data_IF_742978283917
#
_entry.id   IF_742978283917
#
_cell.length_a   1.000
_cell.length_b   1.000
_cell.length_c   1.000
_cell.angle_alpha   90.00
_cell.angle_beta   90.00
_cell.angle_gamma   90.00
#
_symmetry.space_group_name_H-M   'P 1'
#
loop_
_entity.id
_entity.type
_entity.pdbx_description
1 polymer ?
#
# COMPACT_ATOMS: atom_id res chain seq x y z
N UNK A 1 -26.51 -57.97 -47.66
CA UNK A 1 -25.00 -56.94 -47.58
C UNK A 1 -25.52 -55.36 -47.15
N UNK A 2 -25.51 -55.30 -46.05
CA UNK A 2 -26.07 -54.10 -45.34
C UNK A 2 -24.62 -53.11 -44.82
N UNK A 3 -24.04 -52.09 -45.30
CA UNK A 3 -22.58 -51.67 -44.24
C UNK A 3 -23.43 -50.72 -43.44
N UNK A 4 -23.19 -50.84 -42.42
CA UNK A 4 -23.24 -50.05 -41.05
C UNK A 4 -21.31 -49.01 -41.10
N UNK A 5 -22.32 -47.44 -41.02
CA UNK A 5 -21.55 -46.60 -41.24
C UNK A 5 -21.43 -46.52 -39.36
N UNK A 6 -20.24 -46.36 -39.02
CA UNK A 6 -20.41 -45.88 -38.01
C UNK A 6 -19.73 -44.52 -37.69
N UNK A 7 -20.41 -43.38 -37.79
CA UNK A 7 -20.21 -42.08 -37.44
C UNK A 7 -19.79 -41.90 -36.36
N UNK A 8 -18.24 -41.77 -36.10
CA UNK A 8 -17.11 -41.66 -34.57
C UNK A 8 -17.48 -39.79 -34.46
N UNK A 9 -17.91 -39.55 -33.19
CA UNK A 9 -18.31 -38.31 -33.10
C UNK A 9 -16.95 -37.93 -32.15
N UNK A 10 -16.26 -37.46 -32.47
CA UNK A 10 -14.80 -36.62 -31.82
C UNK A 10 -15.51 -35.18 -31.18
N UNK A 11 -15.39 -35.69 -29.83
CA UNK A 11 -15.84 -34.49 -28.73
C UNK A 11 -14.58 -33.55 -28.81
N UNK A 12 -14.40 -32.43 -29.74
CA UNK A 12 -13.00 -31.15 -29.04
C UNK A 12 -13.47 -30.91 -27.73
N UNK A 13 -13.03 -31.58 -26.90
CA UNK A 13 -12.89 -31.06 -25.78
C UNK A 13 -11.90 -29.87 -25.54
N UNK A 14 -12.40 -28.84 -25.45
CA UNK A 14 -11.57 -27.47 -25.41
C UNK A 14 -10.70 -27.75 -24.09
N UNK A 15 -9.42 -27.61 -24.23
CA UNK A 15 -9.27 -27.35 -22.99
C UNK A 15 -9.06 -25.77 -22.56
N UNK A 16 -9.76 -25.44 -21.68
CA UNK A 16 -9.44 -24.05 -21.35
C UNK A 16 -8.05 -23.77 -21.02
N UNK A 17 -7.06 -23.03 -21.64
CA UNK A 17 -5.90 -22.38 -21.34
C UNK A 17 -6.33 -21.73 -20.10
N UNK A 18 -5.66 -22.14 -18.96
CA UNK A 18 -5.69 -21.70 -17.91
C UNK A 18 -4.93 -20.30 -17.78
N UNK A 19 -5.49 -19.40 -17.68
CA UNK A 19 -5.09 -18.07 -17.54
C UNK A 19 -3.79 -18.06 -16.43
N UNK A 20 -2.58 -17.34 -17.53
CA UNK A 20 -1.70 -17.15 -16.39
C UNK A 20 -1.85 -16.40 -14.89
N UNK A 21 -1.32 -17.02 -14.18
CA UNK A 21 -1.27 -16.42 -12.69
C UNK A 21 -1.04 -14.67 -13.00
N UNK A 22 -2.06 -14.16 -11.62
CA UNK A 22 -1.60 -12.58 -11.75
C UNK A 22 -0.78 -13.00 -10.97
N UNK A 23 0.52 -11.93 -10.90
CA UNK A 23 1.90 -11.57 -10.05
C UNK A 23 1.46 -10.26 -9.24
N UNK A 24 1.33 -10.26 -7.74
CA UNK A 24 1.03 -9.25 -7.02
C UNK A 24 2.11 -8.98 -6.38
N UNK A 25 2.84 -7.39 -6.31
CA UNK A 25 3.68 -7.37 -5.70
C UNK A 25 3.54 -6.62 -4.24
N UNK A 26 3.68 -7.40 -3.53
CA UNK A 26 3.26 -7.20 -1.83
C UNK A 26 4.62 -6.27 -1.21
N UNK A 27 4.40 -5.74 0.56
CA UNK A 27 5.23 -5.39 1.22
C UNK A 27 5.16 -5.93 2.45
N UNK A 28 4.99 -7.13 2.84
CA UNK A 28 4.26 -7.93 4.42
C UNK A 28 3.97 -6.54 5.04
N UNK A 29 2.82 -6.05 4.70
CA UNK A 29 2.69 -4.90 5.67
C UNK A 29 1.54 -4.77 5.94
N UNK A 30 0.24 -4.35 6.80
CA UNK A 30 -1.17 -4.43 7.19
C UNK A 30 -1.63 -3.82 5.84
N UNK A 31 -1.19 -2.92 5.33
CA UNK A 31 -1.70 -2.22 4.18
C UNK A 31 -1.71 -3.41 3.18
N UNK A 32 -1.18 -4.63 3.11
CA UNK A 32 -1.79 -5.07 2.01
C UNK A 32 -2.77 -6.48 2.22
N UNK A 33 -3.11 -6.42 3.57
CA UNK A 33 -4.22 -7.13 4.05
C UNK A 33 -5.62 -7.30 3.12
N UNK A 34 -5.88 -6.53 2.40
CA UNK A 34 -7.34 -6.76 1.06
C UNK A 34 -6.57 -7.99 -0.06
N UNK A 35 -5.20 -7.84 0.11
CA UNK A 35 -4.37 -9.48 -0.94
C UNK A 35 -4.83 -10.34 -0.18
N UNK A 36 -4.34 -10.41 1.08
CA UNK A 36 -3.98 -11.82 2.09
C UNK A 36 -5.60 -12.34 1.90
N UNK A 37 -6.55 -11.11 2.49
CA UNK A 37 -7.89 -11.54 2.44
C UNK A 37 -8.23 -12.35 1.18
N UNK A 38 -8.18 -11.78 0.25
CA UNK A 38 -9.04 -12.01 -0.93
C UNK A 38 -8.10 -13.49 -1.23
N UNK A 39 -6.76 -14.00 -1.07
CA UNK A 39 -6.29 -14.94 -1.27
C UNK A 39 -7.23 -16.40 -0.56
N UNK A 40 -7.08 -15.87 1.15
CA UNK A 40 -7.40 -16.64 2.15
C UNK A 40 -9.14 -16.96 2.22
N UNK A 41 -9.67 -16.04 1.70
CA UNK A 41 -11.16 -16.33 1.57
C UNK A 41 -11.88 -16.65 0.21
N UNK A 42 -10.62 -16.98 -0.47
CA UNK A 42 -11.12 -17.81 -2.15
C UNK A 42 -11.67 -16.38 -3.36
N UNK A 43 -11.38 -14.99 -2.81
CA UNK A 43 -12.26 -13.99 -3.69
C UNK A 43 -11.71 -14.50 -5.17
N UNK A 44 -10.55 -14.53 -5.08
CA UNK A 44 -9.81 -14.56 -6.30
C UNK A 44 -9.75 -16.19 -6.79
N UNK A 45 -10.21 -17.14 -6.53
CA UNK A 45 -10.44 -18.62 -7.25
C UNK A 45 -12.18 -18.50 -7.67
N UNK A 46 -12.81 -17.87 -6.96
CA UNK A 46 -14.09 -17.37 -7.72
C UNK A 46 -14.16 -16.31 -8.48
N UNK A 47 -13.24 -15.87 -9.12
CA UNK A 47 -13.56 -15.47 -9.97
C UNK A 47 -12.61 -15.74 -10.84
N UNK A 48 -12.20 -16.94 -10.82
CA UNK A 48 -11.21 -17.93 -11.93
C UNK A 48 -9.48 -16.74 -12.02
N UNK A 49 -9.01 -16.75 -10.89
CA UNK A 49 -7.84 -15.64 -10.84
C UNK A 49 -7.14 -16.87 -9.82
N UNK A 50 -5.50 -17.13 -10.41
CA UNK A 50 -4.76 -16.95 -9.42
C UNK A 50 -3.69 -16.16 -9.16
N UNK A 51 -3.38 -15.87 -7.95
CA UNK A 51 -2.56 -15.11 -7.92
C UNK A 51 -1.23 -15.24 -6.85
N UNK A 52 -0.07 -14.99 -7.40
CA UNK A 52 0.87 -15.48 -7.12
C UNK A 52 1.55 -14.10 -6.70
N UNK A 53 2.15 -13.89 -4.92
CA UNK A 53 2.85 -12.91 -4.02
C UNK A 53 4.53 -12.72 -4.48
N UNK A 54 4.66 -11.78 -4.61
CA UNK A 54 6.20 -11.14 -5.51
C UNK A 54 7.08 -10.47 -3.88
N UNK A 55 7.10 -10.59 -2.95
CA UNK A 55 7.73 -9.51 -1.95
C UNK A 55 8.70 -9.06 -2.89
N UNK A 56 8.76 -7.09 -1.94
CA UNK A 56 9.82 -6.56 -2.23
C UNK A 56 10.10 -5.80 -0.82
N UNK A 57 11.09 -5.16 -1.01
CA UNK A 57 11.29 -4.12 0.93
C UNK A 57 11.05 -2.69 0.41
N UNK A 58 10.51 -2.10 -0.84
CA UNK A 58 9.45 -0.82 -0.77
C UNK A 58 8.64 -0.58 -2.02
N UNK A 59 7.85 -0.20 -2.17
CA UNK A 59 7.22 0.75 -3.69
C UNK A 59 7.86 0.73 -4.84
N UNK A 60 9.02 1.61 -4.22
CA UNK A 60 10.24 2.34 -5.76
C UNK A 60 11.06 0.66 -6.13
N UNK A 61 10.74 -0.28 -5.36
CA UNK A 61 11.62 -1.55 -6.06
C UNK A 61 10.72 -2.25 -7.46
N UNK A 62 9.40 -2.13 -7.05
CA UNK A 62 8.44 -3.01 -7.56
C UNK A 62 8.29 -1.87 -9.04
N UNK A 63 8.17 -0.63 -9.19
CA UNK A 63 8.22 0.50 -10.20
C UNK A 63 8.42 -0.45 -11.53
N UNK A 64 10.16 -0.74 -11.32
CA UNK A 64 10.33 -1.49 -12.65
C UNK A 64 9.77 -2.76 -13.38
N UNK A 65 10.03 -3.62 -12.20
CA UNK A 65 9.23 -4.85 -12.73
C UNK A 65 7.57 -4.92 -13.10
N UNK A 66 7.01 -3.70 -12.32
CA UNK A 66 5.36 -3.30 -12.80
C UNK A 66 5.24 -2.87 -13.98
N UNK A 67 6.21 -1.78 -14.66
CA UNK A 67 6.56 -1.28 -15.93
C UNK A 67 6.75 -1.99 -16.90
N UNK A 68 7.90 -2.96 -16.58
CA UNK A 68 7.63 -4.27 -17.92
C UNK A 68 6.85 -5.26 -17.83
N UNK A 69 5.71 -5.33 -17.04
CA UNK A 69 4.60 -6.44 -16.60
C UNK A 69 5.35 -7.53 -16.38
N UNK A 70 6.77 -7.73 -15.46
CA UNK A 70 7.00 -9.24 -14.84
C UNK A 70 6.35 -9.53 -13.63
N UNK A 71 5.47 -7.75 -12.76
CA UNK A 71 4.38 -7.48 -11.86
C UNK A 71 3.53 -7.08 -12.79
N UNK A 72 2.47 -7.13 -12.34
CA UNK A 72 1.02 -7.08 -12.78
C UNK A 72 0.16 -6.31 -11.54
N UNK A 73 0.97 -5.84 -10.68
CA UNK A 73 0.02 -5.43 -9.92
C UNK A 73 0.99 -5.29 -8.50
N UNK A 74 0.63 -3.80 -8.23
CA UNK A 74 1.25 -3.53 -6.98
C UNK A 74 0.90 -2.45 -5.98
N UNK A 75 0.73 -3.15 -4.79
CA UNK A 75 0.07 -2.01 -3.68
C UNK A 75 1.43 -1.22 -3.52
N UNK A 76 1.40 0.21 -3.56
CA UNK A 76 2.55 0.61 -2.96
C UNK A 76 2.29 2.52 -2.60
N UNK A 77 3.58 3.08 -1.79
CA UNK A 77 3.34 4.28 -1.74
C UNK A 77 3.44 4.95 -2.91
N UNK A 78 3.21 6.33 -2.99
CA UNK A 78 3.11 7.26 -2.99
C UNK A 78 4.29 8.17 -3.27
N UNK A 79 5.02 7.96 -4.65
CA UNK A 79 6.39 8.29 -4.23
C UNK A 79 6.85 9.64 -5.46
N UNK A 80 7.96 10.27 -5.82
CA UNK A 80 8.41 10.95 -6.77
C UNK A 80 8.61 9.91 -7.76
N UNK A 81 9.39 8.33 -7.70
CA UNK A 81 9.45 7.73 -8.62
C UNK A 81 8.47 7.69 -9.39
N UNK A 82 7.38 7.34 -8.89
CA UNK A 82 5.91 7.27 -9.45
C UNK A 82 5.90 8.39 -10.26
N UNK A 83 5.52 9.54 -9.99
CA UNK A 83 5.44 11.20 -10.47
C UNK A 83 6.11 10.97 -11.67
N UNK A 84 7.58 10.39 -11.54
CA UNK A 84 8.38 10.47 -12.79
C UNK A 84 8.29 9.91 -13.45
N UNK A 85 8.19 8.59 -13.01
CA UNK A 85 7.52 7.22 -14.19
C UNK A 85 6.37 7.91 -15.59
N UNK A 86 5.24 8.64 -14.56
CA UNK A 86 4.28 9.26 -15.68
C UNK A 86 4.55 10.32 -16.24
N UNK A 87 5.69 10.89 -15.89
CA UNK A 87 5.92 12.28 -16.66
C UNK A 87 6.84 11.95 -17.77
N UNK A 88 7.28 10.32 -17.57
CA UNK A 88 8.03 9.57 -18.87
C UNK A 88 7.28 8.59 -19.63
N UNK A 89 5.61 8.47 -19.94
CA UNK A 89 4.69 7.79 -20.41
C UNK A 89 4.69 6.37 -19.90
N UNK A 90 5.44 6.49 -18.78
CA UNK A 90 5.70 4.77 -18.58
C UNK A 90 4.07 3.94 -18.84
N UNK A 91 4.45 2.50 -18.93
CA UNK A 91 3.10 1.58 -18.42
C UNK A 91 2.48 1.50 -17.53
N UNK A 92 2.46 2.18 -16.44
CA UNK A 92 1.71 2.02 -14.97
C UNK A 92 0.00 3.23 -14.89
N UNK A 93 -0.97 2.61 -14.42
CA UNK A 93 -1.67 3.47 -13.73
C UNK A 93 -2.07 3.20 -12.36
N UNK A 94 -2.73 4.20 -11.64
CA UNK A 94 -3.29 4.14 -10.49
C UNK A 94 -4.72 3.65 -11.03
N UNK A 95 -5.11 2.80 -10.30
CA UNK A 95 -6.79 2.30 -10.34
C UNK A 95 -7.36 2.78 -9.54
N UNK A 96 -7.43 2.71 -8.08
CA UNK A 96 -7.76 2.77 -6.87
C UNK A 96 -6.87 3.36 -6.16
N UNK A 97 -7.65 3.73 -4.87
CA UNK A 97 -7.07 4.11 -3.47
C UNK A 97 -6.46 2.93 -2.59
N UNK A 98 -5.72 2.95 -1.67
CA UNK A 98 -5.19 1.76 -1.28
C UNK A 98 -5.23 2.19 0.26
N UNK A 99 -4.74 2.84 0.58
CA UNK A 99 -4.38 3.56 2.22
C UNK A 99 -4.42 5.09 2.55
N UNK A 100 -5.29 5.90 3.43
CA UNK A 100 -5.38 7.10 3.53
C UNK A 100 -4.89 6.87 4.84
N UNK A 101 -4.25 7.99 5.72
CA UNK A 101 -4.09 8.30 7.01
C UNK A 101 -5.04 9.63 7.12
N UNK A 102 -5.62 9.28 8.33
CA UNK A 102 -6.68 10.71 8.45
C UNK A 102 -7.59 10.36 10.44
N UNK A 103 -7.95 11.72 10.66
CA UNK A 103 -8.33 11.65 12.37
C UNK A 103 -8.85 10.20 12.36
N UNK A 104 -8.47 9.26 13.59
CA UNK A 104 -8.91 8.12 13.95
C UNK A 104 -8.45 6.85 13.08
N UNK A 105 -7.95 7.25 12.01
CA UNK A 105 -6.98 5.76 11.42
C UNK A 105 -5.83 6.22 10.76
N UNK A 106 -4.93 6.03 11.56
CA UNK A 106 -3.25 6.01 10.78
C UNK A 106 -2.22 5.22 11.40
N UNK A 107 -1.76 4.23 9.68
CA UNK A 107 -1.06 3.17 10.34
C UNK A 107 0.67 4.19 10.35
N UNK A 108 0.85 5.21 9.46
CA UNK A 108 1.69 5.80 9.13
C UNK A 108 2.61 6.88 10.38
N UNK A 109 3.34 5.94 11.08
CA UNK A 109 4.06 6.70 12.33
C UNK A 109 5.57 6.81 12.51
N UNK A 110 6.09 8.31 12.78
CA UNK A 110 7.51 8.48 13.31
C UNK A 110 7.85 7.63 14.63
N UNK A 111 9.06 6.73 14.74
CA UNK A 111 8.65 6.27 16.23
C UNK A 111 9.78 6.70 16.55
N UNK A 112 10.35 7.00 17.97
CA UNK A 112 11.59 7.16 18.58
C UNK A 112 11.81 6.26 19.13
N UNK A 113 13.53 6.28 19.62
CA UNK A 113 14.35 5.67 20.16
C UNK A 113 13.63 5.98 22.00
N UNK A 114 13.04 4.92 23.17
CA UNK A 114 13.04 4.69 24.23
C UNK A 114 14.07 6.01 25.11
N UNK A 115 15.13 5.83 24.87
CA UNK A 115 16.23 6.60 25.61
C UNK A 115 16.24 7.93 25.46
N UNK A 116 15.34 8.32 23.87
CA UNK A 116 15.31 9.87 23.69
C UNK A 116 13.50 10.55 24.57
N UNK A 117 12.76 9.58 25.23
CA UNK A 117 11.30 9.63 25.64
C UNK A 117 11.50 11.04 26.69
N UNK A 118 12.58 11.12 27.23
CA UNK A 118 12.69 12.82 28.19
C UNK A 118 12.90 13.62 27.73
N UNK A 119 13.82 13.82 26.88
CA UNK A 119 14.49 14.59 26.14
C UNK A 119 13.88 14.99 24.49
N UNK A 120 12.92 14.29 23.82
CA UNK A 120 12.88 14.95 22.70
C UNK A 120 11.02 14.60 22.73
N UNK A 121 10.17 15.83 23.18
CA UNK A 121 9.07 15.90 23.47
C UNK A 121 7.91 16.88 22.20
N UNK A 122 8.94 17.53 21.20
CA UNK A 122 8.31 18.31 20.50
C UNK A 122 8.80 17.41 18.87
N UNK A 123 8.22 18.06 17.89
CA UNK A 123 9.06 17.93 16.58
C UNK A 123 10.38 18.44 16.43
N UNK A 124 9.99 19.74 16.79
CA UNK A 124 11.72 20.74 16.97
C UNK A 124 13.12 20.18 17.35
N UNK A 125 12.80 18.94 18.61
CA UNK A 125 13.92 18.45 19.22
C UNK A 125 14.40 17.54 17.87
N UNK A 126 13.81 17.27 16.78
CA UNK A 126 14.54 16.61 16.05
C UNK A 126 15.51 17.05 15.25
N UNK A 127 15.90 18.40 15.02
CA UNK A 127 16.74 18.99 14.35
C UNK A 127 18.43 18.39 14.80
N UNK A 128 19.00 17.68 13.66
CA UNK A 128 20.14 17.28 13.65
C UNK A 128 20.10 15.89 14.26
N UNK A 129 18.96 15.29 14.57
CA UNK A 129 18.79 13.72 14.86
C UNK A 129 19.09 12.91 13.32
N UNK A 130 19.28 11.46 13.47
CA UNK A 130 19.47 10.66 12.52
C UNK A 130 18.62 9.83 12.10
N UNK A 131 17.54 9.98 11.56
CA UNK A 131 15.97 9.43 11.10
C UNK A 131 15.65 8.67 9.80
N UNK A 132 15.91 7.05 10.36
CA UNK A 132 15.63 6.26 9.21
C UNK A 132 14.22 6.37 8.05
N UNK A 133 14.01 5.83 7.11
CA UNK A 133 12.98 6.08 6.15
C UNK A 133 13.46 5.12 5.26
N UNK A 134 12.27 4.58 5.05
CA UNK A 134 11.77 3.20 4.21
C UNK A 134 12.96 3.55 2.68
N UNK A 135 12.41 4.68 1.92
CA UNK A 135 12.57 5.10 0.87
C UNK A 135 13.24 6.58 0.49
N UNK A 136 14.37 7.04 -0.19
CA UNK A 136 14.27 8.37 -0.59
C UNK A 136 12.58 9.14 -1.12
N UNK A 137 12.47 10.37 -0.74
CA UNK A 137 11.46 10.67 -1.82
C UNK A 137 9.93 9.49 -1.63
N UNK A 138 9.33 8.85 -0.55
CA UNK A 138 9.05 7.90 -0.57
C UNK A 138 7.53 8.63 -0.15
N UNK A 139 5.95 8.21 0.22
CA UNK A 139 5.09 8.90 1.23
C UNK A 139 5.72 9.35 2.65
N UNK A 140 6.38 8.30 3.55
CA UNK A 140 6.78 8.52 4.72
C UNK A 140 8.09 9.67 4.96
N UNK A 141 8.93 9.79 3.69
CA UNK A 141 9.63 11.14 3.43
C UNK A 141 8.96 12.07 3.30
N UNK A 142 7.87 12.20 2.66
CA UNK A 142 7.13 13.40 2.56
C UNK A 142 6.37 13.65 4.14
N UNK A 143 5.69 12.62 4.48
CA UNK A 143 5.50 12.52 5.96
C UNK A 143 6.54 13.36 7.07
N UNK A 144 7.32 13.00 6.82
CA UNK A 144 8.18 14.03 8.01
C UNK A 144 8.81 15.06 7.37
N UNK A 145 8.22 15.14 5.95
CA UNK A 145 8.89 16.74 5.74
C UNK A 145 7.97 17.87 6.16
N UNK A 146 6.89 17.23 5.94
CA UNK A 146 5.92 17.75 6.36
C UNK A 146 5.50 18.42 8.00
N UNK A 147 6.02 17.24 8.69
CA UNK A 147 6.01 16.99 10.22
C UNK A 147 7.21 18.19 10.43
N UNK A 148 8.22 18.49 9.50
CA UNK A 148 9.32 19.14 9.88
C UNK A 148 8.47 21.01 9.80
N UNK A 149 8.01 20.68 9.04
CA UNK A 149 7.44 22.10 8.28
C UNK A 149 6.41 22.56 9.52
N UNK A 150 5.59 21.51 9.93
CA UNK A 150 4.38 21.70 11.05
C UNK A 150 5.55 23.10 11.86
N UNK A 151 6.57 22.97 12.09
CA UNK A 151 7.52 23.21 13.71
C UNK A 151 8.23 24.36 13.03
N UNK A 152 8.39 24.82 11.37
CA UNK A 152 8.89 25.68 11.18
C UNK A 152 10.64 25.56 10.75
N UNK A 153 10.39 24.03 10.25
CA UNK A 153 11.63 23.42 10.08
C UNK A 153 11.62 22.84 8.64
N UNK A 154 12.67 22.50 7.91
CA UNK A 154 12.55 21.89 6.75
C UNK A 154 12.98 20.79 6.99
N UNK A 155 12.92 19.52 6.08
CA UNK A 155 13.58 18.12 5.40
C UNK A 155 14.95 17.85 6.07
N UNK A 156 15.92 18.71 5.64
CA UNK A 156 17.27 19.77 5.76
C UNK A 156 17.89 19.84 7.18
N UNK A 157 16.89 19.90 8.52
CA UNK A 157 17.17 19.96 9.73
C UNK A 157 17.50 18.94 10.24
N UNK A 158 17.42 18.05 9.55
CA UNK A 158 17.15 16.55 9.97
C UNK A 158 18.43 15.41 9.24
N UNK A 159 18.95 14.38 9.61
CA UNK A 159 19.87 13.61 8.71
C UNK A 159 18.67 12.42 8.53
N UNK A 160 18.43 11.93 7.10
CA UNK A 160 18.12 11.19 6.57
C UNK A 160 18.99 9.95 6.66
N UNK A 161 18.52 9.07 6.56
CA UNK A 161 19.15 7.36 5.90
C UNK A 161 18.21 6.93 5.14
N UNK A 162 18.56 5.64 4.17
CA UNK A 162 18.11 4.91 3.97
C UNK A 162 17.96 3.51 4.92
N UNK A 163 16.68 2.96 5.04
CA UNK A 163 16.98 1.80 6.17
C UNK A 163 15.36 0.66 5.91
N UNK A 164 15.58 -0.43 5.30
CA UNK A 164 14.09 -1.21 5.02
C UNK A 164 13.51 -1.40 7.06
N UNK A 165 12.59 -1.17 6.86
CA UNK A 165 11.34 -1.17 8.50
C UNK A 165 11.80 -2.34 9.01
N UNK A 166 12.16 -3.63 8.85
CA UNK A 166 12.74 -4.78 9.41
C UNK A 166 14.09 -4.61 10.01
N UNK A 167 15.42 -3.87 9.59
CA UNK A 167 16.32 -3.40 10.04
C UNK A 167 16.16 -2.16 10.87
N UNK A 168 15.45 -0.97 10.90
CA UNK A 168 15.15 -0.55 12.03
C UNK A 168 15.20 -0.64 13.19
N UNK A 169 14.52 -1.27 13.97
CA UNK A 169 15.04 -1.87 15.56
C UNK A 169 16.23 -1.99 15.46
N UNK A 170 16.87 -2.81 14.80
CA UNK A 170 18.30 -3.70 15.28
C UNK A 170 19.08 -1.75 15.26
N UNK A 171 18.60 -1.05 14.17
CA UNK A 171 19.46 0.39 13.93
C UNK A 171 19.21 1.26 15.52
N UNK A 172 17.74 0.80 16.07
CA UNK A 172 17.91 1.86 17.25
C UNK A 172 17.86 1.37 18.34
N UNK A 173 18.54 0.21 18.71
CA UNK A 173 19.07 -0.78 19.56
C UNK A 173 20.29 -0.37 19.79
N UNK A 174 21.45 -0.30 18.35
CA UNK A 174 22.65 -0.34 18.62
C UNK A 174 23.01 1.48 18.38
N UNK A 175 22.05 2.14 18.32
CA UNK A 175 21.74 3.97 18.63
C UNK A 175 22.35 4.23 17.35
N UNK A 176 22.54 3.76 16.35
CA UNK A 176 22.50 4.15 14.38
C UNK A 176 21.52 4.76 14.03
N UNK A 177 20.68 4.86 14.42
CA UNK A 177 19.43 5.83 14.14
C UNK A 177 18.43 6.42 15.87
N UNK A 178 18.28 7.56 15.46
CA UNK A 178 17.42 7.93 16.71
C UNK A 178 15.97 8.08 16.72
N UNK A 179 15.17 7.91 15.44
CA UNK A 179 14.07 7.59 15.19
C UNK A 179 13.80 7.15 13.43
N UNK A 180 12.73 6.35 13.25
CA UNK A 180 12.24 5.97 11.99
C UNK A 180 10.74 6.05 11.86
N UNK A 181 10.86 6.41 10.38
CA UNK A 181 9.48 6.32 9.46
C UNK A 181 9.14 5.29 9.33
N UNK A 182 8.21 4.60 10.34
CA UNK A 182 7.69 3.01 10.10
C UNK A 182 5.45 2.80 9.60
N UNK A 183 5.64 1.59 9.16
CA UNK A 183 3.98 1.46 9.10
C UNK A 183 3.70 0.33 10.26
N UNK A 184 2.65 -0.13 9.93
CA UNK A 184 2.01 -1.12 10.69
C UNK A 184 2.66 -2.18 9.70
N UNK A 185 2.82 -3.66 10.38
CA UNK A 185 2.97 -3.58 12.25
C UNK A 185 4.09 -3.04 13.05
N UNK A 186 4.94 -2.66 12.21
CA UNK A 186 6.45 -2.43 12.69
C UNK A 186 5.86 -1.39 13.70
N UNK A 187 5.69 -0.27 13.60
CA UNK A 187 5.22 0.58 14.92
C UNK A 187 4.50 -0.27 16.12
N UNK A 188 3.86 -0.62 16.20
CA UNK A 188 3.47 -1.81 17.13
C UNK A 188 4.58 -2.98 17.74
N UNK A 189 5.12 -3.58 16.35
CA UNK A 189 6.21 -4.30 16.72
C UNK A 189 7.35 -3.84 17.82
N UNK A 190 7.68 -2.81 17.17
CA UNK A 190 9.16 -1.99 18.29
C UNK A 190 8.77 -2.05 19.26
N UNK A 191 6.99 -1.02 19.47
CA UNK A 191 6.52 -1.08 20.82
C UNK A 191 6.51 -2.11 21.81
N UNK A 192 5.91 -3.10 21.35
CA UNK A 192 5.75 -4.62 21.98
C UNK A 192 7.10 -5.07 22.46
N UNK A 193 8.32 -4.84 21.53
CA UNK A 193 9.63 -4.86 22.32
C UNK A 193 10.38 -3.87 23.01
N UNK A 194 9.75 -3.20 23.55
CA UNK A 194 10.50 -2.06 24.09
C UNK A 194 11.68 -1.54 23.96
N UNK A 195 11.34 -0.97 22.33
CA UNK A 195 12.79 -0.58 21.32
C UNK A 195 12.66 1.07 20.79
N UNK A 196 11.44 1.35 20.99
CA UNK A 196 11.01 2.52 20.06
C UNK A 196 9.48 2.45 20.66
N UNK A 197 8.79 3.85 20.61
CA UNK A 197 7.63 4.01 20.87
C UNK A 197 7.45 5.26 19.93
N UNK A 198 5.62 5.12 19.82
CA UNK A 198 4.92 6.05 18.60
C UNK A 198 5.45 6.95 19.27
N UNK A 199 5.97 8.37 18.17
CA UNK A 199 6.45 9.92 18.61
C UNK A 199 5.61 10.61 18.22
N UNK A 200 4.60 10.53 16.40
CA UNK A 200 3.62 10.91 16.13
C UNK A 200 3.36 10.50 14.91
N UNK A 201 2.18 10.62 14.88
CA UNK A 201 0.88 10.07 13.50
C UNK A 201 0.85 10.67 12.71
N UNK A 202 0.82 10.39 10.89
CA UNK A 202 0.72 11.40 10.03
C UNK A 202 -0.98 12.08 10.61
N UNK A 203 -1.87 11.39 10.81
CA UNK A 203 -3.19 11.89 11.22
C UNK A 203 -3.60 13.16 12.24
N UNK A 204 -2.12 12.74 12.67
CA UNK A 204 -2.16 14.12 13.97
C UNK A 204 -1.28 15.25 13.48
N UNK A 205 -0.93 15.40 12.57
CA UNK A 205 -1.26 16.64 11.90
C UNK A 205 -1.46 17.19 10.48
N UNK A 206 -1.61 15.79 9.47
CA UNK A 206 -1.60 15.75 8.46
C UNK A 206 -3.31 15.68 7.90
N UNK A 207 -4.08 16.67 8.09
CA UNK A 207 -5.41 16.50 8.12
C UNK A 207 -6.32 17.15 6.81
N UNK A 208 -5.59 18.17 6.10
CA UNK A 208 -6.11 18.95 4.83
C UNK A 208 -5.35 19.01 3.57
N UNK A 209 -5.17 18.58 3.04
CA UNK A 209 -5.77 17.04 2.82
C UNK A 209 -5.34 16.29 3.40
N UNK A 210 -6.12 15.17 4.04
CA UNK A 210 -5.64 13.72 4.41
C UNK A 210 -4.78 13.15 3.44
N UNK A 211 -3.15 12.83 4.19
CA UNK A 211 -2.64 11.84 3.38
C UNK A 211 -2.59 10.80 2.43
N UNK A 212 -3.03 10.70 1.64
CA UNK A 212 -3.04 9.67 -0.12
C UNK A 212 -2.02 8.60 0.64
N UNK A 213 -1.20 7.54 1.20
CA UNK A 213 -0.39 7.13 1.43
C UNK A 213 0.04 6.31 0.56
N UNK A 214 -0.98 5.19 0.13
CA UNK A 214 -0.72 4.33 -1.50
C UNK A 214 -1.98 4.26 -1.75
N UNK A 215 -1.40 4.10 -3.24
CA UNK A 215 -2.55 3.62 -4.13
C UNK A 215 -2.55 2.13 -4.95
N UNK A 216 -3.15 1.36 -5.69
CA UNK A 216 -3.23 0.71 -6.43
C UNK A 216 -2.92 0.84 -7.59
N UNK A 217 -1.47 0.55 -8.16
CA UNK A 217 -0.94 0.05 -9.21
C UNK A 217 -1.06 -1.20 -10.49
N UNK A 218 -1.50 -0.18 -11.35
CA UNK A 218 -1.80 -1.83 -12.48
C UNK A 218 -0.23 -1.21 -13.98
N UNK A 219 0.35 -2.48 -14.07
CA UNK A 219 0.60 -2.59 -15.81
C UNK A 219 -0.31 -2.14 -16.48
N UNK A 220 0.09 -1.17 -17.04
CA UNK A 220 -1.17 -0.71 -18.58
C UNK A 220 -0.52 -2.03 -19.64
N UNK A 221 0.09 -2.65 -19.63
CA UNK A 221 0.15 -3.84 -20.69
C UNK A 221 -0.53 -4.80 -20.61
N UNK A 222 -0.65 -5.26 -19.08
CA UNK A 222 -1.65 -6.51 -18.45
C UNK A 222 -3.16 -6.08 -18.52
N UNK A 223 -3.52 -4.55 -18.26
CA UNK A 223 -4.56 -3.92 -18.32
C UNK A 223 -5.06 -4.09 -19.59
N UNK A 224 -4.75 -3.64 -20.55
CA UNK A 224 -4.63 -3.37 -21.95
C UNK A 224 -4.72 -4.86 -22.82
N UNK A 225 -4.43 -5.90 -22.22
CA UNK A 225 -4.18 -7.33 -23.00
C UNK A 225 -4.95 -7.98 -22.34
N UNK A 226 -5.64 -7.54 -21.31
CA UNK A 226 -5.91 -9.12 -20.51
C UNK A 226 -7.26 -8.32 -19.41
N UNK A 227 -7.94 -7.36 -20.22
CA UNK A 227 -9.02 -6.66 -19.77
C UNK A 227 -10.16 -7.23 -18.50
N UNK A 228 -10.46 -8.52 -19.22
CA UNK A 228 -11.66 -9.24 -18.12
C UNK A 228 -10.84 -10.02 -17.33
N UNK A 229 -9.71 -10.20 -17.30
CA UNK A 229 -8.90 -10.96 -16.21
C UNK A 229 -8.97 -9.47 -14.63
N UNK A 230 -8.19 -8.23 -15.70
CA UNK A 230 -8.04 -7.61 -15.02
C UNK A 230 -9.46 -6.94 -13.85
N UNK A 231 -11.07 -6.89 -14.65
CA UNK A 231 -12.05 -7.12 -13.82
C UNK A 231 -12.36 -7.72 -13.10
N UNK A 232 -11.98 -9.29 -13.15
CA UNK A 232 -12.38 -10.14 -12.39
C UNK A 232 -11.39 -9.68 -10.96
N UNK A 233 -10.09 -9.76 -11.68
CA UNK A 233 -9.08 -9.35 -10.31
C UNK A 233 -10.00 -8.18 -9.57
N UNK A 234 -10.05 -7.18 -10.16
CA UNK A 234 -10.38 -6.44 -9.16
C UNK A 234 -11.79 -6.08 -8.75
N UNK A 235 -12.51 -6.65 -8.86
CA UNK A 235 -13.53 -7.63 -8.33
C UNK A 235 -13.67 -7.90 -6.99
N UNK A 236 -12.57 -9.07 -7.07
CA UNK A 236 -12.30 -10.12 -5.79
C UNK A 236 -11.13 -9.25 -4.89
N UNK A 237 -10.38 -8.53 -5.54
CA UNK A 237 -9.48 -7.68 -4.34
C UNK A 237 -10.52 -6.11 -4.10
N UNK A 238 -11.65 -5.69 -4.26
CA UNK A 238 -12.86 -5.10 -3.43
C UNK A 238 -13.79 -5.85 -2.70
N UNK A 239 -13.57 -6.63 -2.75
CA UNK A 239 -13.89 -7.93 -1.62
C UNK A 239 -13.27 -7.45 -0.54
N UNK A 240 -12.08 -7.85 -0.96
CA UNK A 240 -10.89 -7.86 0.59
C UNK A 240 -11.00 -6.79 1.13
N UNK A 241 -10.98 -5.51 0.18
CA UNK A 241 -11.10 -4.05 0.87
C UNK A 241 -12.14 -4.01 1.99
N UNK A 242 -13.49 -4.35 1.32
CA UNK A 242 -15.02 -4.46 2.17
C UNK A 242 -14.79 -5.50 3.20
N UNK A 243 -14.22 -6.49 3.45
CA UNK A 243 -13.65 -7.02 4.85
C UNK A 243 -12.56 -6.65 5.71
N UNK A 244 -11.62 -5.81 5.39
CA UNK A 244 -10.99 -4.74 5.91
C UNK A 244 -11.44 -3.59 6.40
N UNK A 245 -12.16 -3.61 5.54
CA UNK A 245 -12.99 -2.23 6.13
C UNK A 245 -14.06 -2.48 7.18
N UNK A 246 -14.78 -3.42 7.36
CA UNK A 246 -15.72 -4.09 8.15
C UNK A 246 -14.59 -4.40 9.53
N UNK A 247 -13.39 -5.02 9.43
CA UNK A 247 -12.05 -5.18 10.27
C UNK A 247 -12.04 -4.30 11.05
N UNK A 248 -11.34 -3.36 10.20
CA UNK A 248 -10.90 -1.72 10.89
C UNK A 248 -11.83 -0.84 11.78
N UNK A 249 -13.29 -0.79 11.37
CA UNK A 249 -14.40 -0.25 12.12
C UNK A 249 -15.05 -1.03 13.55
N UNK A 250 -13.88 -2.35 13.51
CA UNK A 250 -14.22 -3.38 14.95
C UNK A 250 -15.64 -3.92 14.17
N UNK A 251 -15.78 -4.05 12.82
CA UNK A 251 -16.84 -5.13 12.63
C UNK A 251 -16.91 -6.57 13.05
N UNK A 252 -17.65 -7.62 12.53
CA UNK A 252 -17.19 -9.23 12.88
C UNK A 252 -16.45 -9.74 12.40
N UNK A 253 -16.10 -9.28 10.92
CA UNK A 253 -14.78 -10.00 10.45
C UNK A 253 -13.65 -9.61 10.67
N UNK A 254 -13.49 -8.82 11.98
CA UNK A 254 -12.02 -8.56 12.73
C UNK A 254 -11.09 -9.57 13.29
N UNK A 255 -11.73 -10.36 14.32
CA UNK A 255 -10.43 -11.57 14.49
C UNK A 255 -10.52 -12.39 13.13
N UNK A 256 -10.90 -12.50 12.09
CA UNK A 256 -10.44 -13.63 10.94
C UNK A 256 -9.42 -12.57 10.30
N UNK A 257 -9.62 -11.24 9.89
CA UNK A 257 -8.68 -10.69 9.48
C UNK A 257 -7.51 -10.38 9.88
N UNK A 258 -7.46 -10.47 11.18
CA UNK A 258 -6.02 -10.28 12.42
C UNK A 258 -5.35 -11.87 11.95
N UNK A 259 -5.98 -12.98 11.80
CA UNK A 259 -5.43 -14.45 11.54
C UNK A 259 -4.81 -14.40 10.60
N UNK A 260 -5.81 -13.86 9.05
CA UNK A 260 -4.69 -13.75 8.47
C UNK A 260 -3.77 -12.85 7.94
N UNK A 261 -4.28 -11.71 8.63
CA UNK A 261 -2.70 -10.91 8.69
C UNK A 261 -1.53 -10.82 9.29
N UNK A 262 -1.91 -11.94 10.39
CA UNK A 262 -0.32 -12.50 11.26
C UNK A 262 -0.03 -13.87 10.58
N UNK A 263 -1.01 -14.46 9.69
CA UNK A 263 -0.28 -15.46 8.57
C UNK A 263 0.86 -14.62 7.90
N UNK A 264 0.58 -13.64 7.14
CA UNK A 264 1.39 -12.55 6.36
C UNK A 264 2.24 -11.63 6.42
N UNK A 265 2.31 -11.44 7.43
CA UNK A 265 3.14 -10.19 8.23
C UNK A 265 3.92 -10.38 8.83
N UNK A 266 5.16 -9.46 9.41
CA UNK A 266 6.11 -10.06 10.43
C UNK A 266 5.21 -9.94 12.09
N UNK A 267 4.53 -9.38 12.22
CA UNK A 267 3.58 -9.50 13.56
C UNK A 267 2.92 -10.76 13.97
N UNK A 268 2.96 -11.46 14.69
CA UNK A 268 1.97 -12.63 15.27
C UNK A 268 1.30 -12.64 16.35
N UNK A 269 1.39 -12.24 17.39
CA UNK A 269 0.82 -11.27 18.38
C UNK A 269 -0.51 -10.82 18.08
N UNK A 270 -1.51 -11.24 17.81
CA UNK A 270 -3.03 -11.02 17.56
C UNK A 270 -3.09 -9.97 18.47
N UNK A 271 -2.87 -10.19 19.77
CA UNK A 271 -3.75 -9.00 20.72
C UNK A 271 -3.07 -7.90 20.51
N UNK A 272 -1.73 -7.55 19.70
CA UNK A 272 -1.12 -6.46 19.43
C UNK A 272 -1.45 -5.89 18.02
N UNK A 273 -2.46 -6.82 17.17
CA UNK A 273 -3.04 -6.07 16.26
C UNK A 273 -4.33 -5.55 16.76
N UNK A 274 -5.31 -6.37 17.87
CA UNK A 274 -6.17 -5.42 18.56
C UNK A 274 -6.26 -4.26 18.96
N UNK A 275 -4.92 -3.41 18.98
CA UNK A 275 -4.31 -2.35 20.06
C UNK A 275 -3.99 -1.91 18.96
N UNK A 276 -3.14 -2.25 17.79
CA UNK A 276 -2.67 -1.35 17.03
C UNK A 276 -3.58 -0.12 15.84
N UNK A 277 -2.96 0.84 15.74
CA UNK A 277 -3.42 1.48 14.70
C UNK A 277 -3.88 1.01 13.27
N UNK A 278 -4.93 0.40 12.77
CA UNK A 278 -5.03 0.70 11.37
C UNK A 278 -5.43 1.87 10.44
N UNK A 279 -4.98 1.88 9.59
CA UNK A 279 -4.94 2.66 8.37
C UNK A 279 -6.39 2.73 7.39
N UNK A 280 -6.93 4.15 7.15
CA UNK A 280 -8.25 3.86 6.76
C UNK A 280 -7.92 3.37 4.93
N UNK A 281 -8.75 2.76 4.73
CA UNK A 281 -9.23 2.14 3.36
C UNK A 281 -10.67 2.60 2.77
N UNK A 282 -10.93 3.16 1.86
CA UNK A 282 -12.01 3.41 1.21
C UNK A 282 -12.39 2.36 0.83
N UNK A 283 -13.77 1.78 1.02
CA UNK A 283 -14.48 0.78 0.82
C UNK A 283 -14.96 0.51 -1.00
N UNK A 284 -14.87 1.93 -1.42
CA UNK A 284 -15.37 1.98 -2.63
C UNK A 284 -13.95 2.39 -3.33
N UNK A 285 -12.58 2.36 -3.06
CA UNK A 285 -11.40 2.44 -3.51
C UNK A 285 -11.50 4.24 -4.03
N UNK A 286 -12.07 4.75 -3.61
CA UNK A 286 -11.72 6.49 -4.08
C UNK A 286 -10.70 6.93 -3.61
N UNK A 287 -10.23 7.78 -4.90
CA UNK A 287 -8.42 8.40 -4.74
C UNK A 287 -8.78 10.21 -4.18
N UNK A 288 -8.03 10.08 -3.16
CA UNK A 288 -7.84 11.59 -2.56
C UNK A 288 -6.83 12.28 -3.88
N UNK A 289 -7.36 12.52 -4.94
CA UNK A 289 -7.00 13.85 -5.82
C UNK A 289 -5.90 15.33 -4.90
N UNK A 290 -6.88 15.31 -3.90
CA UNK A 290 -6.19 17.02 -3.75
C UNK A 290 -4.70 16.63 -2.34
N UNK A 291 -4.70 14.91 -2.25
CA UNK A 291 -3.75 14.44 -1.51
C UNK A 291 -2.32 13.99 -2.30
N UNK A 292 -3.07 13.52 -3.27
CA UNK A 292 -1.78 13.46 -4.48
C UNK A 292 -1.42 14.58 -4.88
N UNK A 293 -2.07 16.14 -5.33
CA UNK A 293 -1.86 17.22 -6.04
C UNK A 293 -0.15 17.52 -4.72
N UNK A 294 -0.48 17.61 -3.66
CA UNK A 294 -0.43 18.57 -2.11
C UNK A 294 1.43 17.34 -2.15
N UNK A 295 1.31 16.13 -2.87
CA UNK A 295 2.16 15.30 -2.44
C UNK A 295 3.41 15.24 -3.69
N UNK A 296 2.57 16.04 -4.71
CA UNK A 296 3.39 16.43 -6.22
C UNK A 296 4.57 17.35 -6.16
N UNK A 297 3.42 18.26 -5.33
CA UNK A 297 3.86 19.91 -5.21
C UNK A 297 4.89 20.02 -4.19
N UNK A 298 5.00 19.18 -3.34
CA UNK A 298 6.40 19.09 -1.83
C UNK A 298 7.66 18.14 -3.13
N UNK A 299 7.38 17.25 -3.22
CA UNK A 299 8.26 16.29 -4.35
C UNK A 299 9.22 17.51 -4.95
N UNK A 300 8.49 18.39 -5.99
CA UNK A 300 8.73 19.38 -6.86
C UNK A 300 9.43 20.35 -6.43
N UNK A 301 9.03 20.99 -4.80
CA UNK A 301 9.73 21.88 -4.13
C UNK A 301 10.93 21.60 -3.95
N UNK A 302 11.08 20.15 -3.51
CA UNK A 302 11.64 19.78 -2.74
C UNK A 302 13.42 19.17 -3.92
N UNK A 303 12.41 19.40 -5.04
CA UNK A 303 13.49 18.70 -6.36
C UNK A 303 13.70 17.03 -7.05
N UNK A 304 12.68 16.63 -6.05
CA UNK A 304 12.77 15.24 -6.22
C UNK A 304 11.51 14.71 -7.55
N UNK A 305 10.81 15.89 -8.39
CA UNK A 305 9.91 15.72 -8.86
C UNK A 305 10.80 17.12 -10.04
N UNK A 306 11.03 16.37 -11.42
CA UNK A 306 11.68 17.71 -12.26
C UNK A 306 10.69 18.63 -13.36
N UNK A 307 9.51 17.52 -13.36
CA UNK A 307 8.80 17.92 -13.99
C UNK A 307 7.03 17.24 -13.22
N UNK A 308 6.22 17.86 -13.41
CA UNK A 308 4.98 17.47 -12.49
C UNK A 308 4.43 16.87 -14.07
N UNK A 309 3.73 15.54 -13.62
CA UNK A 309 3.08 14.70 -13.90
C UNK A 309 1.67 15.27 -14.24
N UNK A 310 0.73 14.99 -15.05
CA UNK A 310 -0.56 15.21 -15.38
C UNK A 310 -1.34 13.89 -14.52
N UNK A 311 -1.64 14.50 -13.33
CA UNK A 311 -2.05 13.32 -12.43
C UNK A 311 -3.16 12.65 -13.16
N UNK A 312 -5.12 13.50 -13.68
CA UNK A 312 -6.09 12.96 -14.57
C UNK A 312 -5.38 11.79 -15.67
N UNK A 313 -4.06 12.44 -15.90
CA UNK A 313 -3.71 10.86 -16.89
C UNK A 313 -3.22 9.68 -16.03
N UNK A 314 -3.07 10.00 -14.85
CA UNK A 314 -2.10 9.00 -14.37
C UNK A 314 -3.20 7.82 -14.09
N UNK A 315 -4.33 7.99 -13.46
CA UNK A 315 -5.71 7.72 -12.84
C UNK A 315 -6.48 6.39 -14.12
N UNK A 316 -6.87 5.73 -13.92
CA UNK A 316 -7.62 4.58 -14.80
C UNK A 316 -8.55 4.05 -13.76
N UNK A 317 -9.41 4.68 -13.67
CA UNK A 317 -10.64 4.15 -12.74
C UNK A 317 -11.49 3.12 -13.30
N UNK A 318 -11.36 3.00 -15.27
CA UNK A 318 -12.48 2.30 -15.56
C UNK A 318 -12.96 0.42 -14.53
N UNK A 319 -11.50 0.26 -14.75
CA UNK A 319 -11.63 -1.49 -13.97
C UNK A 319 -12.53 -1.01 -12.46
N UNK A 320 -12.22 -0.55 -11.69
CA UNK A 320 -12.59 -0.07 -10.17
C UNK A 320 -14.11 0.55 -10.55
N UNK A 321 -15.06 1.23 -11.36
CA UNK A 321 -16.06 1.64 -11.57
C UNK A 321 -16.52 -0.04 -11.82
N UNK A 322 -16.59 -1.09 -12.74
CA UNK A 322 -16.81 -1.81 -13.21
C UNK A 322 -17.19 -2.65 -11.81
N UNK A 323 -15.96 -2.65 -10.69
CA UNK A 323 -16.06 -3.72 -9.91
C UNK A 323 -17.27 -2.62 -9.12
N UNK A 324 -17.16 -1.83 -9.05
CA UNK A 324 -18.61 -1.09 -8.21
C UNK A 324 -19.87 -1.24 -8.48
N UNK A 325 -20.04 -1.33 -10.35
CA UNK A 325 -21.26 -1.10 -10.64
C UNK A 325 -21.65 -3.04 -10.02
N UNK A 326 -20.88 -3.85 -10.03
CA UNK A 326 -21.28 -5.42 -9.49
C UNK A 326 -21.15 -5.64 -8.12
N UNK A 327 -20.43 -4.96 -7.34
CA UNK A 327 -20.73 -5.12 -5.95
C UNK A 327 -21.74 -4.27 -5.66
N UNK A 328 -21.87 -2.89 -5.82
CA UNK A 328 -22.88 -1.43 -5.40
C UNK A 328 -21.73 -0.42 -4.60
N UNK A 329 -22.52 0.13 -4.22
CA UNK A 329 -21.43 1.55 -3.59
C UNK A 329 -21.87 1.20 -1.98
N UNK A 330 -20.68 1.41 -0.87
CA UNK A 330 -20.67 1.43 0.43
C UNK A 330 -20.98 2.84 0.67
N UNK A 331 -21.98 3.00 1.48
CA UNK A 331 -22.14 4.75 2.50
C UNK A 331 -21.16 4.61 3.14
N UNK A 332 -20.64 5.63 3.25
CA UNK A 332 -19.30 5.83 4.10
C UNK A 332 -20.07 6.98 5.21
N UNK A 333 -20.15 6.99 6.41
CA UNK A 333 -20.41 8.00 6.73
C UNK A 333 -19.24 9.44 7.35
#
# INVERSE_FOLDING_TARGET
MRKLLLGGLIGLIAASASAEPVKVGDLGILADAPFYIAIEKGYFAAENIEVVLEHFQSASQATAPLSTNMVQVVGGGVSAALYNAFARDWPVRIVMARTRDMPGYSSDTLILRNDLKATVTSPKDLKGRVIAINAPAASLHFMLGRLMESVGLSIADVQTISMAWPNMGPGLESKAIDAGTVVEPFAALYAQKNIAFPFRRAAEFMTKPPLEVSVILYSKTWMDKNPDQVKAFTVAYMKGVRDYYDAMKGGPKRAEVIEICAKYTSLKDKATFERMQWSYMDPNGVINMDGLRDQQDWYAKQGFVAKKANLDGMVDARFLNYALDKLGRITTE
#
